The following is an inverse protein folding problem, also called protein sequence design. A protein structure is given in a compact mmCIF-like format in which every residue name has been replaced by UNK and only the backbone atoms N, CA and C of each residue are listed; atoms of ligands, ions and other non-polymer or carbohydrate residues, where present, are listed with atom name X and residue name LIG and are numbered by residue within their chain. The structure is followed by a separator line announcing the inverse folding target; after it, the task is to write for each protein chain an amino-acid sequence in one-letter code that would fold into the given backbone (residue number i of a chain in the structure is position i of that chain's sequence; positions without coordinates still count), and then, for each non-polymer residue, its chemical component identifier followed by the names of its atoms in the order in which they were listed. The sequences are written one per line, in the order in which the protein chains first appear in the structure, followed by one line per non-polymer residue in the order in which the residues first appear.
data_IF_994156405346
#
_entry.id   IF_994156405346
#
_cell.length_a   1.000
_cell.length_b   1.000
_cell.length_c   1.000
_cell.angle_alpha   90.00
_cell.angle_beta   90.00
_cell.angle_gamma   90.00
#
_symmetry.space_group_name_H-M   'P 1'
#
loop_
_entity.id
_entity.type
_entity.pdbx_description
1 polymer ?
#
# COMPACT_ATOMS: atom_id res chain seq x y z
N UNK A 1 -10.63 23.03 5.90
CA UNK A 1 -9.43 23.15 4.95
C UNK A 1 -9.51 24.52 4.47
N UNK A 2 -8.11 24.12 4.18
CA UNK A 2 -7.41 25.58 3.52
C UNK A 2 -7.08 24.85 2.09
N UNK A 3 -7.50 26.23 1.42
CA UNK A 3 -7.13 26.55 -0.18
C UNK A 3 -5.10 25.57 -0.68
N UNK A 4 -5.44 24.86 -1.51
CA UNK A 4 -4.13 24.34 -1.80
C UNK A 4 -4.08 24.85 -3.23
N UNK A 5 -2.97 24.39 -4.05
CA UNK A 5 -2.67 23.73 -5.48
C UNK A 5 -3.26 24.97 -6.94
N UNK A 6 -3.47 25.88 -6.25
CA UNK A 6 -3.95 27.27 -6.95
C UNK A 6 -3.08 28.18 -7.84
N UNK A 7 -2.68 27.03 -9.22
CA UNK A 7 -1.73 27.89 -10.12
C UNK A 7 -2.01 29.20 -10.42
N UNK A 8 -3.52 29.54 -10.75
CA UNK A 8 -4.08 31.09 -10.81
C UNK A 8 -4.34 32.16 -9.72
N UNK A 9 -4.56 31.65 -8.52
CA UNK A 9 -4.65 32.20 -7.65
C UNK A 9 -4.17 31.88 -6.92
N UNK A 10 -2.64 31.96 -7.00
CA UNK A 10 -1.72 31.39 -5.62
C UNK A 10 -1.37 32.31 -4.50
N UNK A 11 -2.15 33.07 -4.60
CA UNK A 11 -2.53 34.51 -3.16
C UNK A 11 -3.35 34.05 -2.43
N UNK A 12 -4.50 32.87 -3.18
CA UNK A 12 -5.31 32.32 -1.91
C UNK A 12 -5.09 30.84 -1.08
N UNK A 13 -3.34 30.52 -1.62
CA UNK A 13 -3.29 29.37 -1.22
C UNK A 13 -3.30 29.22 0.49
N UNK A 14 -3.25 28.35 0.94
CA UNK A 14 -3.25 28.56 2.97
C UNK A 14 -4.31 29.13 3.59
N UNK A 15 -5.14 29.78 2.61
CA UNK A 15 -6.32 30.23 3.14
C UNK A 15 -7.71 29.79 3.22
N UNK A 16 -8.12 29.66 4.94
CA UNK A 16 -9.29 29.00 5.51
C UNK A 16 -10.95 29.66 4.34
N UNK A 17 -11.71 29.14 4.02
CA UNK A 17 -13.21 29.93 3.54
C UNK A 17 -12.99 30.49 3.93
N UNK A 18 -13.05 31.01 5.48
CA UNK A 18 -13.55 32.49 6.44
C UNK A 18 -12.79 33.61 5.87
N UNK A 19 -11.21 33.04 5.58
CA UNK A 19 -9.93 34.50 5.43
C UNK A 19 -10.14 34.54 4.26
N UNK A 20 -11.12 33.92 2.99
CA UNK A 20 -11.65 34.73 1.59
C UNK A 20 -12.24 36.03 1.64
N UNK A 21 -11.63 36.72 -0.21
CA UNK A 21 -12.39 37.80 -0.33
C UNK A 21 -13.92 37.72 -0.03
N UNK A 22 -14.61 38.15 0.26
CA UNK A 22 -16.50 38.29 -0.11
C UNK A 22 -16.81 37.91 -1.42
N UNK A 23 -16.23 38.44 -2.20
CA UNK A 23 -16.47 38.50 -3.77
C UNK A 23 -16.07 36.49 -4.39
N UNK A 24 -15.29 36.40 -3.65
CA UNK A 24 -14.86 34.51 -4.02
C UNK A 24 -15.89 33.72 -2.95
N UNK A 25 -16.12 34.16 -1.27
CA UNK A 25 -16.81 33.54 -1.49
C UNK A 25 -18.64 33.04 -1.84
N UNK A 26 -18.58 34.31 -2.36
CA UNK A 26 -20.01 34.78 -3.22
C UNK A 26 -19.95 33.64 -4.32
N UNK A 27 -18.92 33.78 -5.15
CA UNK A 27 -18.44 32.61 -5.97
C UNK A 27 -18.63 31.42 -5.39
N UNK A 28 -18.19 30.88 -4.63
CA UNK A 28 -18.18 29.66 -3.72
C UNK A 28 -19.41 28.60 -3.62
N UNK A 29 -20.04 29.84 -2.82
CA UNK A 29 -21.68 29.75 -2.44
C UNK A 29 -22.86 29.63 -3.08
N UNK A 30 -22.65 30.33 -4.82
CA UNK A 30 -23.58 29.93 -5.92
C UNK A 30 -23.24 28.75 -6.46
N UNK A 31 -22.07 28.29 -6.29
CA UNK A 31 -21.97 27.01 -7.28
C UNK A 31 -22.76 25.70 -6.92
N UNK A 32 -23.16 25.07 -8.46
CA UNK A 32 -24.43 24.02 -8.04
C UNK A 32 -23.71 23.22 -7.79
N UNK A 33 -24.20 21.82 -6.98
CA UNK A 33 -23.65 20.73 -7.14
C UNK A 33 -24.99 19.71 -7.46
N UNK A 34 -24.26 18.79 -8.74
CA UNK A 34 -25.04 17.69 -8.80
C UNK A 34 -24.70 17.03 -8.36
N UNK A 35 -25.71 16.20 -7.63
CA UNK A 35 -25.86 14.83 -6.78
C UNK A 35 -26.77 13.69 -7.30
N UNK A 36 -26.24 12.70 -7.22
CA UNK A 36 -26.87 11.74 -8.02
C UNK A 36 -27.22 10.71 -6.57
N UNK A 37 -28.37 10.60 -6.19
CA UNK A 37 -28.86 10.08 -5.05
C UNK A 37 -29.38 8.46 -5.39
N UNK A 38 -28.78 7.54 -5.12
CA UNK A 38 -29.11 5.92 -5.04
C UNK A 38 -30.14 5.92 -4.04
N UNK A 39 -31.43 5.26 -4.33
CA UNK A 39 -32.77 4.83 -3.47
C UNK A 39 -32.28 3.70 -2.56
N UNK A 40 -32.27 3.07 -1.37
CA UNK A 40 -31.79 1.82 -0.80
C UNK A 40 -33.00 0.79 -1.29
N UNK A 41 -34.00 1.56 -1.36
CA UNK A 41 -35.37 0.58 -1.72
C UNK A 41 -35.22 0.02 -3.55
N UNK A 42 -34.35 0.63 -4.37
CA UNK A 42 -34.22 -0.04 -5.26
C UNK A 42 -33.37 -1.23 -5.47
N UNK A 43 -33.04 -1.90 -4.32
CA UNK A 43 -31.84 -2.90 -4.23
C UNK A 43 -32.72 -4.17 -3.43
N UNK A 44 -32.79 -5.09 -3.94
CA UNK A 44 -33.55 -6.26 -3.67
C UNK A 44 -32.70 -6.99 -2.43
N UNK A 45 -31.62 -6.89 -2.24
CA UNK A 45 -30.32 -7.67 -0.63
C UNK A 45 -29.19 -6.65 -0.75
N UNK A 46 -28.67 -6.53 0.42
CA UNK A 46 -27.44 -5.89 0.74
C UNK A 46 -26.14 -5.79 -0.52
N UNK A 47 -26.32 -7.07 -1.04
CA UNK A 47 -25.17 -7.74 -1.80
C UNK A 47 -25.47 -6.86 -3.77
N UNK A 48 -26.33 -7.15 -4.13
CA UNK A 48 -27.36 -5.82 -4.66
C UNK A 48 -26.86 -4.26 -4.77
N UNK A 49 -27.31 -3.91 -3.39
CA UNK A 49 -26.71 -2.22 -3.14
C UNK A 49 -25.65 -2.09 -3.52
N UNK A 50 -24.37 -2.85 -2.42
CA UNK A 50 -23.51 -2.55 -2.90
C UNK A 50 -23.00 -2.86 -4.67
N UNK A 51 -23.24 -3.71 -5.31
CA UNK A 51 -22.74 -3.73 -6.64
C UNK A 51 -23.69 -2.10 -7.21
N UNK A 52 -24.72 -2.17 -7.39
CA UNK A 52 -25.11 -1.21 -7.62
C UNK A 52 -24.14 0.19 -7.08
N UNK A 53 -23.73 0.88 -5.78
CA UNK A 53 -22.88 1.98 -5.57
C UNK A 53 -21.84 1.24 -6.25
N UNK A 54 -20.88 0.37 -6.23
CA UNK A 54 -19.48 0.26 -7.35
C UNK A 54 -19.91 0.55 -8.38
N UNK A 55 -21.09 0.20 -9.15
CA UNK A 55 -21.15 0.62 -10.63
C UNK A 55 -21.36 1.61 -11.04
N UNK A 56 -22.20 2.36 -10.07
CA UNK A 56 -22.80 4.00 -10.04
C UNK A 56 -21.36 4.49 -9.94
N UNK A 57 -20.45 4.56 -8.64
CA UNK A 57 -19.38 4.84 -8.67
C UNK A 57 -18.19 5.24 -9.82
N UNK A 58 -17.97 3.66 -9.96
CA UNK A 58 -17.30 3.52 -11.36
C UNK A 58 -17.74 4.53 -12.93
N UNK A 59 -19.12 4.53 -13.16
CA UNK A 59 -19.63 5.68 -14.01
C UNK A 59 -18.97 7.30 -13.99
N UNK A 60 -19.22 7.17 -12.85
CA UNK A 60 -19.09 8.55 -11.96
C UNK A 60 -17.80 9.03 -12.37
N UNK A 61 -16.72 8.61 -12.12
CA UNK A 61 -15.33 8.25 -12.25
C UNK A 61 -14.69 8.73 -13.64
N UNK A 62 -15.21 8.08 -14.98
CA UNK A 62 -14.95 8.86 -16.05
C UNK A 62 -15.23 9.69 -16.52
N UNK A 63 -15.22 10.99 -15.82
CA UNK A 63 -15.65 12.19 -16.27
C UNK A 63 -14.69 13.24 -15.33
N UNK A 64 -13.65 12.99 -15.06
CA UNK A 64 -12.62 13.39 -14.32
C UNK A 64 -11.08 13.00 -14.26
N UNK A 65 -10.33 13.07 -12.94
CA UNK A 65 -9.35 12.29 -12.73
C UNK A 65 -9.92 10.98 -12.05
N UNK A 66 -9.38 9.94 -12.48
CA UNK A 66 -9.95 8.73 -12.42
C UNK A 66 -9.35 8.14 -10.94
N UNK A 67 -10.07 7.81 -10.25
CA UNK A 67 -9.59 6.90 -8.42
C UNK A 67 -9.36 6.04 -9.16
N UNK A 68 -8.25 5.48 -8.19
CA UNK A 68 -7.42 4.06 -8.25
C UNK A 68 -8.36 3.35 -7.17
N UNK A 69 -8.22 1.80 -7.53
CA UNK A 69 -9.07 0.64 -7.00
C UNK A 69 -9.06 1.01 -5.34
N UNK A 70 -8.16 1.57 -4.78
CA UNK A 70 -8.11 1.49 -3.00
C UNK A 70 -9.06 3.06 -3.17
N UNK A 71 -8.59 4.12 -3.55
CA UNK A 71 -9.75 5.16 -3.31
C UNK A 71 -11.55 5.11 -3.70
N UNK A 72 -11.34 3.76 -4.54
CA UNK A 72 -13.00 3.27 -4.93
C UNK A 72 -13.04 2.04 -3.52
N UNK A 73 -12.41 1.45 -2.97
CA UNK A 73 -12.42 0.60 -1.80
C UNK A 73 -12.94 1.57 -0.69
N UNK A 74 -11.74 2.40 -0.36
CA UNK A 74 -12.01 3.34 1.02
C UNK A 74 -13.50 4.26 0.64
N UNK A 75 -13.63 4.75 -0.24
CA UNK A 75 -15.41 5.35 -0.62
C UNK A 75 -16.22 4.56 -0.20
N UNK A 76 -16.36 2.88 -0.96
CA UNK A 76 -17.38 2.36 -0.70
C UNK A 76 -17.54 1.33 0.40
N UNK A 77 -16.29 0.94 1.35
CA UNK A 77 -16.22 -0.17 2.15
C UNK A 77 -15.43 0.21 3.49
N UNK A 78 -15.82 1.79 3.78
CA UNK A 78 -15.24 2.60 5.00
C UNK A 78 -16.24 1.74 5.73
N UNK A 79 -15.04 1.70 6.83
CA UNK A 79 -15.05 1.28 8.38
C UNK A 79 -14.17 1.00 9.34
N UNK A 80 -14.28 -0.14 10.63
CA UNK A 80 -13.25 -0.35 11.24
C UNK A 80 -11.95 -0.88 10.86
N UNK A 81 -12.38 -1.77 10.05
CA UNK A 81 -10.97 -2.43 9.39
C UNK A 81 -10.31 -1.44 7.84
N UNK A 82 -10.88 -0.72 7.40
CA UNK A 82 -10.79 0.35 6.44
C UNK A 82 -9.36 1.55 7.30
N UNK A 83 -10.39 1.39 8.63
CA UNK A 83 -9.75 2.73 9.53
C UNK A 83 -8.40 2.02 9.76
N UNK A 84 -8.16 0.85 10.21
CA UNK A 84 -7.02 0.20 10.80
C UNK A 84 -5.89 0.02 9.51
N UNK A 85 -6.59 -0.18 8.12
CA UNK A 85 -5.08 -0.04 6.97
C UNK A 85 -4.85 1.35 6.87
N UNK A 86 -5.77 2.51 6.91
CA UNK A 86 -4.88 4.00 7.12
C UNK A 86 -4.16 4.12 8.00
N UNK A 87 -4.80 3.68 9.09
CA UNK A 87 -3.45 3.38 10.27
C UNK A 87 -2.56 3.14 10.47
N UNK A 88 -2.52 1.89 10.14
CA UNK A 88 -1.20 1.33 9.45
C UNK A 88 0.14 1.50 8.55
N UNK A 89 -0.85 2.47 7.51
CA UNK A 89 -0.01 3.18 6.03
C UNK A 89 0.70 3.70 6.56
N UNK A 90 0.24 4.70 8.05
CA UNK A 90 1.32 5.62 8.88
C UNK A 90 2.52 5.09 9.73
N UNK A 91 2.27 3.79 9.72
CA UNK A 91 3.99 3.10 10.38
C UNK A 91 5.13 3.70 9.74
N UNK A 92 6.09 4.37 10.83
CA UNK A 92 7.67 4.47 10.55
C UNK A 92 8.28 3.15 9.94
N UNK A 93 8.10 2.02 9.97
CA UNK A 93 8.95 1.63 9.17
C UNK A 93 8.38 0.81 8.09
N UNK A 94 7.13 0.19 8.04
CA UNK A 94 6.97 0.63 6.56
C UNK A 94 6.24 2.06 6.00
N UNK A 95 6.79 3.16 6.03
CA UNK A 95 7.36 4.15 5.16
C UNK A 95 8.28 4.07 5.30
N UNK A 96 9.11 4.04 5.94
CA UNK A 96 10.56 3.84 5.64
C UNK A 96 11.46 2.92 4.74
N UNK A 97 10.97 1.45 4.43
CA UNK A 97 10.89 0.15 3.50
C UNK A 97 10.62 0.46 2.53
N UNK A 98 9.11 1.42 2.19
CA UNK A 98 8.97 1.40 1.10
C UNK A 98 9.03 3.17 0.64
N UNK A 99 10.13 4.10 0.83
CA UNK A 99 10.65 4.94 0.84
C UNK A 99 9.75 6.09 0.96
N UNK A 100 8.72 6.45 1.35
CA UNK A 100 7.18 7.19 1.56
C UNK A 100 7.83 8.25 2.66
N UNK A 101 7.68 9.39 2.31
CA UNK A 101 8.33 10.64 3.17
C UNK A 101 6.88 10.79 4.13
N UNK A 102 7.88 10.78 5.64
CA UNK A 102 6.53 11.20 6.64
C UNK A 102 5.74 12.72 6.61
N UNK A 103 6.89 13.47 6.25
CA UNK A 103 6.00 15.12 6.15
C UNK A 103 5.83 15.23 4.78
N UNK A 104 4.48 16.03 4.65
CA UNK A 104 4.39 16.41 3.65
C UNK A 104 4.68 18.17 2.77
N UNK A 105 5.52 18.57 4.54
CA UNK A 105 6.47 19.43 3.73
C UNK A 105 7.81 19.57 3.34
N UNK A 106 8.42 17.67 3.11
CA UNK A 106 9.51 17.55 2.19
C UNK A 106 9.20 17.52 0.92
N UNK A 107 7.63 17.64 0.57
CA UNK A 107 7.04 17.43 -0.51
C UNK A 107 7.21 19.06 -1.56
N UNK A 108 7.37 19.99 -0.92
CA UNK A 108 7.26 21.36 -1.39
C UNK A 108 8.77 21.44 -1.45
N UNK A 109 9.79 20.89 -1.52
CA UNK A 109 11.37 21.35 -1.23
C UNK A 109 11.67 20.90 -2.66
N UNK A 110 10.49 20.12 -3.96
CA UNK A 110 11.58 19.48 -4.89
C UNK A 110 11.42 20.18 -6.00
N UNK A 111 11.45 21.34 -6.14
CA UNK A 111 10.68 22.13 -7.50
C UNK A 111 12.54 21.87 -8.19
N UNK A 112 13.64 21.79 -7.80
CA UNK A 112 14.69 21.79 -8.35
C UNK A 112 15.79 20.89 -8.61
N UNK A 113 15.06 19.88 -8.68
CA UNK A 113 16.07 18.39 -8.57
C UNK A 113 15.79 18.12 -10.20
N UNK A 114 16.48 18.36 -11.29
CA UNK A 114 16.61 17.70 -12.55
C UNK A 114 18.03 16.42 -12.74
N UNK A 115 17.14 15.31 -11.73
CA UNK A 115 17.96 14.51 -11.71
C UNK A 115 17.01 12.79 -11.23
N UNK A 116 17.09 11.59 -11.67
CA UNK A 116 17.08 10.55 -11.78
C UNK A 116 16.20 10.11 -9.96
N UNK A 117 16.51 10.80 -9.14
CA UNK A 117 15.71 11.13 -7.98
C UNK A 117 14.33 11.42 -8.22
N UNK A 118 14.00 12.28 -9.30
CA UNK A 118 12.75 12.92 -9.11
C UNK A 118 11.60 11.97 -9.62
N UNK A 119 11.83 10.56 -10.35
CA UNK A 119 10.67 9.57 -10.80
C UNK A 119 10.79 8.68 -9.67
N UNK A 120 11.75 8.60 -8.55
CA UNK A 120 11.67 7.81 -7.23
C UNK A 120 10.70 8.34 -6.29
N UNK A 121 10.62 10.15 -6.99
CA UNK A 121 9.87 11.29 -5.62
C UNK A 121 8.79 11.40 -6.22
N UNK A 122 8.54 11.36 -7.24
CA UNK A 122 7.26 10.73 -7.76
C UNK A 122 6.48 10.11 -7.60
N UNK A 123 7.23 8.73 -7.83
CA UNK A 123 6.79 7.60 -7.90
C UNK A 123 6.22 7.41 -5.88
N UNK A 124 6.92 7.96 -5.35
CA UNK A 124 6.76 8.11 -3.59
C UNK A 124 5.19 8.75 -3.22
N UNK A 125 5.36 10.00 -3.82
CA UNK A 125 3.88 10.56 -4.02
C UNK A 125 2.92 10.30 -4.59
N UNK A 126 2.92 9.42 -5.81
CA UNK A 126 1.81 8.59 -6.24
C UNK A 126 1.36 7.65 -5.31
N UNK A 127 2.67 6.85 -4.27
CA UNK A 127 2.03 5.78 -3.40
C UNK A 127 1.09 6.35 -2.40
N UNK A 128 1.49 7.48 -1.81
CA UNK A 128 0.73 8.41 -0.84
C UNK A 128 -0.94 9.13 -1.24
N UNK A 129 -0.84 9.78 -2.99
CA UNK A 129 -1.50 10.67 -2.73
C UNK A 129 -2.97 9.57 -3.74
N UNK A 130 -2.68 8.41 -3.56
CA UNK A 130 -3.40 7.25 -4.74
C UNK A 130 -3.66 6.54 -4.17
N UNK A 131 -3.41 6.41 -2.11
CA UNK A 131 -3.45 5.74 -1.28
C UNK A 131 -2.82 3.75 -1.86
N UNK A 132 -2.06 4.13 -2.44
CA UNK A 132 -1.71 2.84 -2.80
C UNK A 132 -0.69 2.08 -1.47
N UNK A 133 -0.35 2.90 -0.69
CA UNK A 133 0.34 2.56 0.69
C UNK A 133 -1.11 1.34 1.93
N UNK A 134 -2.11 2.16 1.95
CA UNK A 134 -3.52 2.09 2.06
C UNK A 134 -3.64 -0.08 1.71
N UNK A 135 -3.47 0.41 0.32
CA UNK A 135 -4.02 -0.87 -0.48
C UNK A 135 -2.31 -1.56 -0.16
N UNK A 136 -1.39 -2.07 0.25
CA UNK A 136 -0.41 -2.72 0.45
C UNK A 136 -0.82 -3.38 2.08
N UNK A 137 -1.27 -2.67 3.07
CA UNK A 137 -2.13 -2.66 3.72
C UNK A 137 -2.49 -3.94 3.48
N UNK A 138 -4.08 -3.44 3.11
CA UNK A 138 -4.98 -4.36 2.92
C UNK A 138 -4.52 -5.99 2.44
N UNK A 139 -3.51 -5.69 0.95
CA UNK A 139 -2.71 -7.03 0.43
C UNK A 139 -2.24 -7.65 1.50
N UNK A 140 -1.55 -7.06 2.59
CA UNK A 140 -0.89 -8.30 3.69
C UNK A 140 -1.76 -9.45 4.01
N UNK A 141 -3.00 -8.70 4.54
CA UNK A 141 -3.80 -9.18 5.71
C UNK A 141 -4.91 -10.38 4.56
N UNK A 142 -5.29 -9.79 2.89
CA UNK A 142 -5.69 -10.26 1.67
C UNK A 142 -4.79 -11.53 1.59
N UNK A 143 -3.70 -11.82 1.52
CA UNK A 143 -2.40 -12.58 1.13
C UNK A 143 -2.59 -13.90 2.05
N UNK A 144 -2.60 -13.04 2.94
CA UNK A 144 -3.02 -14.28 4.51
C UNK A 144 -4.01 -15.52 3.98
N UNK A 145 -4.99 -15.72 3.46
CA UNK A 145 -6.09 -15.95 3.02
C UNK A 145 -5.58 -16.29 1.62
N UNK A 146 -4.83 -16.91 1.07
CA UNK A 146 -4.13 -16.75 -0.60
C UNK A 146 -4.87 -18.12 -0.68
N UNK A 147 -5.15 -19.10 0.18
CA UNK A 147 -5.83 -20.69 -0.33
C UNK A 147 -7.15 -20.40 -0.47
N UNK A 148 -7.73 -19.79 -0.04
CA UNK A 148 -9.23 -19.44 -0.04
C UNK A 148 -9.18 -18.46 -1.73
N UNK A 149 -8.47 -17.77 -2.20
CA UNK A 149 -8.32 -17.00 -3.46
C UNK A 149 -8.76 -17.99 -4.39
N UNK A 150 -9.49 -17.16 -5.14
CA UNK A 150 -10.10 -17.86 -6.66
C UNK A 150 -10.82 -16.83 -7.18
N UNK A 151 -10.60 -16.44 -8.24
CA UNK A 151 -11.18 -15.16 -9.33
C UNK A 151 -9.89 -14.38 -9.36
N UNK A 152 -10.54 -12.82 -9.26
CA UNK A 152 -9.28 -11.80 -9.39
C UNK A 152 -9.06 -10.99 -8.07
N UNK A 153 -7.84 -10.81 -7.85
CA UNK A 153 -7.70 -10.06 -6.41
C UNK A 153 -8.45 -8.88 -5.81
N UNK A 154 -8.65 -8.39 -6.96
CA UNK A 154 -9.40 -6.70 -6.34
C UNK A 154 -10.83 -7.52 -5.95
N UNK A 155 -11.52 -8.47 -6.23
CA UNK A 155 -12.59 -8.73 -5.56
C UNK A 155 -12.65 -9.39 -4.07
N UNK A 156 -11.17 -10.32 -4.75
CA UNK A 156 -11.00 -10.75 -3.06
C UNK A 156 -10.20 -9.81 -1.87
N UNK A 157 -9.73 -8.22 -2.49
CA UNK A 157 -9.53 -7.80 -1.44
C UNK A 157 -10.77 -6.89 -0.96
N UNK A 158 -11.71 -6.73 -2.19
CA UNK A 158 -13.20 -6.04 -1.73
C UNK A 158 -13.74 -6.75 -0.50
N UNK A 159 -13.96 -8.51 -0.92
CA UNK A 159 -14.53 -9.30 0.36
C UNK A 159 -13.81 -8.84 1.08
N UNK A 160 -12.25 -9.41 1.40
CA UNK A 160 -11.59 -9.18 3.14
C UNK A 160 -12.14 -7.70 3.83
N UNK A 161 -12.37 -6.80 2.78
CA UNK A 161 -12.52 -5.19 3.59
C UNK A 161 -13.82 -5.41 4.33
N UNK A 162 -14.88 -6.49 3.60
CA UNK A 162 -16.13 -6.14 3.96
C UNK A 162 -16.39 -7.08 5.19
N UNK A 163 -15.38 -7.86 5.30
CA UNK A 163 -15.51 -8.94 5.97
C UNK A 163 -14.73 -8.13 7.22
N UNK A 164 -13.99 -7.30 7.34
CA UNK A 164 -12.64 -7.09 8.30
C UNK A 164 -13.62 -6.00 8.85
N UNK A 165 -14.58 -5.38 8.31
CA UNK A 165 -15.92 -4.03 8.51
C UNK A 165 -16.17 -4.50 9.83
N UNK A 166 -16.45 -6.12 10.12
CA UNK A 166 -17.43 -6.62 11.28
C UNK A 166 -16.84 -7.25 12.00
N UNK A 167 -15.39 -6.79 12.39
CA UNK A 167 -14.25 -7.64 13.26
C UNK A 167 -14.58 -7.01 14.63
N UNK A 168 -14.15 -7.41 15.62
CA UNK A 168 -14.48 -6.82 17.33
C UNK A 168 -13.16 -5.83 17.12
N UNK A 169 -12.90 -5.12 18.42
CA UNK A 169 -11.79 -4.22 18.71
C UNK A 169 -10.76 -4.90 18.85
N UNK A 170 -10.90 -6.13 19.85
CA UNK A 170 -9.92 -7.24 20.14
C UNK A 170 -9.27 -7.82 18.65
N UNK A 171 -10.13 -8.40 17.57
CA UNK A 171 -9.25 -9.44 16.01
C UNK A 171 -8.67 -8.10 15.48
N UNK A 172 -9.10 -6.40 15.75
CA UNK A 172 -8.63 -5.46 14.94
C UNK A 172 -6.81 -5.30 15.78
N UNK A 173 -6.87 -5.42 16.69
CA UNK A 173 -5.29 -5.30 17.90
C UNK A 173 -4.68 -6.40 17.50
N UNK A 174 -5.05 -7.73 17.19
CA UNK A 174 -4.45 -8.60 16.80
C UNK A 174 -3.79 -8.62 15.61
N UNK A 175 -4.43 -8.55 14.66
CA UNK A 175 -4.02 -7.63 13.30
C UNK A 175 -3.49 -6.71 13.35
N UNK A 176 -3.05 -5.64 14.26
CA UNK A 176 -2.29 -4.46 14.54
C UNK A 176 -0.89 -5.04 14.57
N UNK A 177 -1.22 -5.58 15.79
CA UNK A 177 0.32 -6.47 16.45
C UNK A 177 0.76 -7.48 15.27
N UNK A 178 0.02 -7.98 14.23
CA UNK A 178 0.62 -9.24 13.34
C UNK A 178 1.37 -8.27 12.22
N UNK A 179 0.65 -7.55 11.17
CA UNK A 179 1.32 -6.57 10.87
C UNK A 179 2.62 -5.57 11.17
N UNK A 180 2.59 -4.92 12.35
CA UNK A 180 4.17 -4.44 13.24
C UNK A 180 5.17 -5.46 13.46
N UNK A 181 4.38 -6.55 14.11
CA UNK A 181 5.75 -7.64 14.45
C UNK A 181 6.27 -7.69 12.86
N UNK A 182 5.66 -8.16 11.95
CA UNK A 182 5.92 -8.92 10.26
C UNK A 182 6.94 -7.43 9.98
N UNK A 183 6.16 -6.54 9.76
CA UNK A 183 7.22 -5.38 9.17
C UNK A 183 8.29 -4.77 9.86
N UNK A 184 8.28 -4.81 11.10
CA UNK A 184 9.39 -4.97 12.08
C UNK A 184 10.49 -5.81 11.86
N UNK A 185 10.40 -7.15 11.70
CA UNK A 185 11.17 -8.78 10.92
C UNK A 185 11.64 -7.64 9.54
N UNK A 186 10.95 -7.61 8.86
CA UNK A 186 11.20 -7.16 7.72
C UNK A 186 12.69 -5.75 7.61
N UNK A 187 12.45 -4.77 8.02
CA UNK A 187 12.95 -3.65 8.49
C UNK A 187 14.56 -4.26 9.18
N UNK A 188 14.50 -5.00 10.14
CA UNK A 188 16.02 -5.99 10.98
C UNK A 188 16.63 -6.84 10.14
N UNK A 189 15.78 -7.59 9.54
CA UNK A 189 16.39 -8.40 8.95
C UNK A 189 17.19 -7.87 7.46
N UNK A 190 16.37 -6.78 6.63
CA UNK A 190 16.98 -6.43 5.25
C UNK A 190 17.00 -5.01 4.98
N UNK A 191 16.80 -3.87 6.22
CA UNK A 191 16.75 -2.62 6.00
C UNK A 191 16.27 -2.26 4.65
N UNK A 192 16.61 -1.11 4.27
CA UNK A 192 15.88 -0.20 3.14
C UNK A 192 15.86 -1.60 1.85
N UNK A 193 16.40 -2.73 1.69
CA UNK A 193 16.47 -3.85 1.09
C UNK A 193 15.56 -4.88 0.84
N UNK A 194 14.39 -4.82 1.48
CA UNK A 194 13.16 -5.80 2.28
C UNK A 194 12.41 -5.75 0.67
N UNK A 195 11.65 -5.03 0.16
CA UNK A 195 11.02 -5.29 -0.26
C UNK A 195 11.92 -5.03 -2.08
N UNK A 196 13.06 -4.91 -1.99
CA UNK A 196 13.41 -4.37 -3.53
C UNK A 196 14.03 -5.79 -3.93
N UNK A 197 14.15 -6.06 -5.07
CA UNK A 197 14.76 -7.40 -5.89
C UNK A 197 16.30 -6.49 -6.41
N UNK A 198 17.33 -7.83 -6.36
CA UNK A 198 18.53 -7.30 -6.96
C UNK A 198 18.94 -8.13 -8.07
N UNK A 199 18.47 -7.69 -9.33
CA UNK A 199 18.66 -7.75 -10.70
C UNK A 199 19.12 -6.95 -11.66
N UNK A 200 19.15 -7.17 -12.67
CA UNK A 200 19.24 -6.75 -14.21
C UNK A 200 18.68 -5.56 -14.40
N UNK A 201 18.81 -4.34 -13.97
CA UNK A 201 18.25 -3.15 -14.08
C UNK A 201 18.91 -2.51 -15.32
N UNK A 202 18.79 -2.14 -16.53
CA UNK A 202 19.62 -1.43 -18.02
C UNK A 202 20.89 -2.01 -17.83
N UNK A 203 21.22 -3.38 -18.20
CA UNK A 203 22.09 -3.69 -18.34
C UNK A 203 22.94 -3.81 -17.07
N UNK A 204 22.56 -3.60 -16.10
CA UNK A 204 23.52 -3.25 -14.94
C UNK A 204 22.93 -4.11 -13.63
N UNK A 205 23.31 -4.97 -13.22
CA UNK A 205 23.26 -5.97 -12.22
C UNK A 205 23.18 -4.79 -10.92
N UNK A 206 21.65 -4.85 -10.06
CA UNK A 206 21.84 -3.66 -8.59
C UNK A 206 20.19 -4.19 -8.22
N UNK A 207 19.87 -3.08 -7.30
CA UNK A 207 18.67 -3.07 -6.30
C UNK A 207 17.58 -2.22 -7.04
N UNK A 208 16.35 -3.02 -7.59
CA UNK A 208 15.52 -2.08 -8.35
C UNK A 208 14.60 -1.28 -6.69
N UNK A 209 13.78 -0.43 -7.26
CA UNK A 209 12.71 0.15 -6.47
C UNK A 209 11.82 -1.05 -5.62
N UNK A 210 11.23 -0.51 -4.18
CA UNK A 210 10.19 -1.74 -3.44
C UNK A 210 8.92 -1.92 -4.35
N UNK A 211 8.96 -3.59 -4.84
CA UNK A 211 7.76 -4.29 -4.98
C UNK A 211 6.95 -5.07 -4.99
N UNK A 212 5.41 -4.70 -5.26
CA UNK A 212 4.52 -5.72 -4.70
C UNK A 212 4.95 -7.57 -4.62
N UNK A 213 5.72 -7.62 -5.88
CA UNK A 213 5.95 -8.75 -6.42
C UNK A 213 6.83 -9.77 -5.50
N UNK A 214 7.76 -8.95 -4.87
CA UNK A 214 8.33 -9.16 -3.55
C UNK A 214 8.01 -9.21 -1.65
N UNK A 215 7.20 -7.57 -2.24
CA UNK A 215 6.39 -7.40 -0.65
C UNK A 215 5.48 -8.58 0.05
N UNK A 216 4.44 -9.17 -0.66
CA UNK A 216 3.33 -10.16 -0.97
C UNK A 216 3.71 -11.37 -0.10
N UNK A 217 4.95 -12.03 -1.42
CA UNK A 217 5.59 -13.01 -0.45
C UNK A 217 6.61 -13.11 0.75
N UNK A 218 7.84 -12.40 0.78
CA UNK A 218 8.29 -12.09 1.83
C UNK A 218 7.51 -11.32 3.19
N UNK A 219 6.25 -10.59 3.01
CA UNK A 219 5.71 -10.49 4.33
C UNK A 219 4.72 -11.75 4.70
N UNK A 220 4.54 -12.66 3.73
CA UNK A 220 3.69 -13.05 4.21
C UNK A 220 4.58 -14.67 4.78
N UNK A 221 5.61 -14.91 4.05
CA UNK A 221 6.93 -15.81 4.94
C UNK A 221 6.90 -15.54 6.16
N UNK A 222 7.44 -14.03 6.10
CA UNK A 222 7.75 -13.76 7.87
C UNK A 222 6.83 -13.07 8.60
N UNK A 223 5.35 -13.04 8.39
CA UNK A 223 4.29 -13.62 9.24
C UNK A 223 4.12 -14.80 9.72
N UNK A 224 4.71 -15.97 9.23
CA UNK A 224 4.43 -17.35 9.66
C UNK A 224 5.40 -17.80 10.93
N UNK A 225 6.52 -17.11 10.28
CA UNK A 225 8.15 -17.41 11.19
C UNK A 225 8.07 -16.76 12.42
N UNK A 226 8.44 -17.33 13.10
CA UNK A 226 9.05 -16.66 15.01
C UNK A 226 10.38 -16.72 14.82
N UNK A 227 10.71 -14.76 15.36
CA UNK A 227 12.38 -14.80 14.89
C UNK A 227 12.65 -14.66 16.18
N UNK A 228 12.92 -15.28 17.25
CA UNK A 228 13.92 -14.87 18.86
C UNK A 228 14.58 -14.32 18.42
N UNK A 229 15.83 -14.58 17.91
CA UNK A 229 17.61 -13.94 17.82
C UNK A 229 17.31 -12.82 17.02
N UNK A 230 16.25 -11.85 16.40
CA UNK A 230 16.22 -10.77 15.47
C UNK A 230 16.96 -9.75 15.79
N UNK A 231 17.49 -9.31 17.19
CA UNK A 231 18.09 -8.64 17.39
C UNK A 231 19.64 -8.73 17.38
N UNK A 232 20.00 -9.96 17.95
CA UNK A 232 21.41 -10.60 17.16
C UNK A 232 22.02 -10.33 15.81
N UNK A 233 20.73 -10.47 14.78
CA UNK A 233 21.20 -10.61 13.48
C UNK A 233 22.02 -10.00 12.60
N UNK A 234 22.95 -9.44 11.70
CA UNK A 234 23.85 -8.88 11.14
C UNK A 234 22.72 -8.08 9.91
N UNK A 235 22.41 -7.15 9.88
CA UNK A 235 21.61 -6.39 8.68
C UNK A 235 22.29 -6.81 7.19
N UNK A 236 23.42 -6.42 7.50
CA UNK A 236 24.36 -6.22 6.39
C UNK A 236 24.92 -7.63 5.84
N UNK A 237 25.60 -8.57 6.54
CA UNK A 237 25.48 -10.14 5.70
C UNK A 237 24.01 -10.40 5.56
N UNK A 238 23.03 -10.26 6.05
CA UNK A 238 22.01 -10.87 5.39
C UNK A 238 21.45 -10.06 4.18
N UNK A 239 21.77 -8.59 3.81
CA UNK A 239 21.20 -8.45 2.66
C UNK A 239 22.37 -8.62 1.63
N UNK A 240 23.87 -9.36 1.69
CA UNK A 240 24.63 -9.84 1.07
C UNK A 240 24.30 -11.13 0.74
N UNK A 241 23.70 -12.24 2.31
CA UNK A 241 22.78 -13.79 1.38
C UNK A 241 21.59 -13.51 0.56
N UNK A 242 21.28 -11.71 0.69
CA UNK A 242 19.51 -11.87 0.21
C UNK A 242 19.87 -11.84 -1.68
N UNK A 243 20.83 -10.67 -1.97
CA UNK A 243 21.55 -10.57 -3.25
C UNK A 243 21.70 -12.42 -3.69
N UNK A 244 22.50 -12.99 -3.58
CA UNK A 244 22.77 -14.87 -3.64
C UNK A 244 21.44 -15.15 -4.00
N UNK A 245 20.49 -14.93 -2.75
CA UNK A 245 19.12 -15.83 -2.79
C UNK A 245 18.53 -15.58 -4.41
N UNK A 246 18.30 -14.14 -4.57
CA UNK A 246 18.19 -13.26 -5.89
C UNK A 246 18.83 -13.95 -7.31
N UNK A 247 19.91 -13.96 -7.07
CA UNK A 247 20.55 -14.95 -8.10
C UNK A 247 20.26 -16.38 -8.56
N UNK A 248 20.14 -16.96 -7.08
CA UNK A 248 19.97 -18.50 -7.46
C UNK A 248 18.87 -18.68 -7.81
N UNK A 249 17.43 -17.90 -7.69
CA UNK A 249 16.68 -17.27 -7.32
C UNK A 249 15.60 -17.06 -8.83
N UNK A 250 16.48 -16.50 -10.10
CA UNK A 250 16.13 -15.01 -10.98
C UNK A 250 14.94 -15.67 -11.25
N UNK A 251 14.56 -17.02 -11.95
CA UNK A 251 13.77 -17.67 -12.41
C UNK A 251 11.84 -17.62 -11.93
N UNK A 252 12.49 -17.52 -10.23
CA UNK A 252 10.86 -17.20 -9.51
C UNK A 252 10.79 -15.40 -9.75
N UNK A 253 11.47 -14.54 -10.03
CA UNK A 253 11.16 -13.35 -9.58
C UNK A 253 11.21 -12.24 -11.06
N UNK A 254 10.70 -13.03 -12.57
CA UNK A 254 11.42 -12.69 -13.67
C UNK A 254 9.74 -11.16 -13.78
N UNK A 255 8.97 -11.24 -13.50
CA UNK A 255 7.90 -10.31 -13.33
C UNK A 255 6.96 -10.82 -13.86
N UNK A 256 6.95 -11.95 -14.65
CA UNK A 256 6.24 -12.82 -15.46
C UNK A 256 4.97 -13.23 -15.41
N UNK A 257 5.40 -13.86 -13.85
CA UNK A 257 4.58 -14.85 -13.27
C UNK A 257 3.89 -14.57 -12.09
N UNK A 258 2.43 -14.22 -11.85
CA UNK A 258 1.86 -13.52 -10.48
C UNK A 258 0.16 -14.27 -10.20
N UNK A 259 0.24 -15.59 -10.71
CA UNK A 259 -0.54 -16.60 -10.58
C UNK A 259 -0.46 -16.31 -8.75
N UNK A 260 -1.90 -17.27 -8.25
CA UNK A 260 -1.68 -17.65 -6.43
C UNK A 260 -0.23 -18.29 -6.72
N UNK A 261 -0.05 -19.46 -7.68
CA UNK A 261 0.64 -20.43 -7.43
C UNK A 261 2.26 -20.07 -7.28
N UNK A 262 2.12 -19.16 -8.18
CA UNK A 262 3.69 -18.47 -8.37
C UNK A 262 4.23 -17.37 -6.84
N UNK A 263 2.76 -16.93 -6.19
CA UNK A 263 2.69 -15.98 -4.68
C UNK A 263 3.70 -16.86 -3.99
N UNK A 264 2.37 -18.72 -4.16
CA UNK A 264 3.03 -19.15 -2.91
C UNK A 264 4.34 -19.71 -3.07
N UNK A 265 4.94 -20.42 -4.33
CA UNK A 265 6.17 -20.67 -4.44
C UNK A 265 6.74 -19.64 -4.35
N UNK A 266 6.98 -17.97 -4.25
CA UNK A 266 7.94 -17.17 -3.55
C UNK A 266 7.88 -17.33 -2.14
N UNK A 267 6.55 -17.52 -1.72
CA UNK A 267 6.58 -17.47 -0.20
C UNK A 267 7.56 -18.37 0.10
N UNK A 268 7.31 -19.70 -0.52
CA UNK A 268 8.29 -20.89 0.38
C UNK A 268 9.70 -20.71 0.11
N UNK A 269 10.33 -20.31 -1.15
CA UNK A 269 11.21 -19.59 -1.07
C UNK A 269 12.08 -19.18 0.01
N UNK A 270 11.30 -18.18 0.44
CA UNK A 270 11.28 -16.64 1.49
C UNK A 270 11.52 -17.44 2.74
N UNK A 271 10.36 -18.54 3.10
CA UNK A 271 10.55 -19.14 4.46
C UNK A 271 11.82 -19.96 4.15
N UNK A 272 12.36 -20.75 3.17
CA UNK A 272 13.49 -21.39 3.31
C UNK A 272 14.40 -20.50 3.93
N UNK A 273 14.70 -19.82 2.83
CA UNK A 273 15.57 -18.54 3.17
C UNK A 273 16.01 -18.24 3.90
N UNK A 274 14.44 -17.46 4.90
CA UNK A 274 15.02 -17.20 6.25
C UNK A 274 15.40 -17.70 7.52
N UNK A 275 14.83 -19.19 7.07
CA UNK A 275 14.71 -20.34 7.96
C UNK A 275 16.40 -20.63 7.82
N UNK A 276 17.31 -20.52 6.79
CA UNK A 276 18.51 -20.44 7.00
C UNK A 276 19.30 -19.66 7.34
N UNK A 277 18.96 -18.23 7.14
CA UNK A 277 19.56 -17.26 8.42
C UNK A 277 19.15 -17.25 9.70
N UNK A 278 18.01 -17.98 10.18
CA UNK A 278 18.05 -18.31 11.53
C UNK A 278 19.37 -19.14 11.63
N UNK A 279 19.45 -20.30 11.30
CA UNK A 279 20.35 -21.33 11.64
C UNK A 279 21.79 -20.96 11.47
N UNK A 280 22.17 -20.06 10.45
CA UNK A 280 23.40 -19.62 10.55
C UNK A 280 23.56 -18.76 11.33
N UNK A 281 22.99 -18.03 12.03
CA UNK A 281 23.31 -16.79 13.01
C UNK A 281 22.79 -18.06 14.49
N UNK A 282 22.64 -19.31 14.78
CA UNK A 282 22.87 -19.51 15.94
C UNK A 282 23.99 -21.27 15.88
N UNK A 283 24.78 -20.59 14.94
CA UNK A 283 25.98 -21.43 14.84
C UNK A 283 27.33 -20.09 15.44
#
# INVERSE_FOLDING_TARGET
YELEELAQWSELNGKKYSQLPQKIKEGIDRRQLSVITLLKESSKNPTQEEEMKKMVFERLNTGGVTLEDQEIRNALYGGVFNDLCIDLSKNVSFRKLWGITSELDDIEAVDDIENYDDALLYAKNKLYKRMYDVELILRFYTMRHIDEFNGKLSEFMDSCLRQGNHYSSEALEILRGKFEDTILKAEKLFSDKAFCQYTFVRKKLTWTAPQKMIYDPIMLALSQISIDCIDTMDTELNIQKLKKFYETNNAAFDGKRQSKKDIQKRMELFITFIESLIEDNNE
#
